data_IF_142473437130
#
_entry.id   IF_142473437130
#
_cell.length_a   1.000
_cell.length_b   1.000
_cell.length_c   1.000
_cell.angle_alpha   90.00
_cell.angle_beta   90.00
_cell.angle_gamma   90.00
#
_symmetry.space_group_name_H-M   'P 1'
#
loop_
_entity.id
_entity.type
_entity.pdbx_description
1 polymer ?
#
# COMPACT_ATOMS: atom_id res chain seq x y z
N UNK A 1 4.53 -2.88 16.43
CA UNK A 1 4.07 -2.36 15.48
C UNK A 1 4.22 -3.99 15.15
N UNK A 2 2.91 -4.31 14.56
CA UNK A 2 3.31 -6.28 14.04
C UNK A 2 3.22 -5.90 12.14
N UNK A 3 4.39 -6.81 12.02
CA UNK A 3 4.55 -6.41 10.98
C UNK A 3 3.50 -6.45 9.49
N UNK A 4 2.54 -7.41 10.51
CA UNK A 4 1.23 -7.46 9.17
C UNK A 4 0.14 -5.61 9.79
N UNK A 5 0.29 -4.92 10.16
CA UNK A 5 -0.75 -3.95 10.45
C UNK A 5 -1.47 -3.68 9.31
N UNK A 6 -1.14 -3.41 8.04
CA UNK A 6 -1.96 -3.21 6.81
C UNK A 6 -2.54 -4.55 6.13
N UNK A 7 -2.41 -5.90 6.62
CA UNK A 7 -2.92 -6.45 5.50
C UNK A 7 -4.45 -7.01 6.37
N UNK A 8 -4.97 -6.92 7.65
CA UNK A 8 -6.76 -7.07 7.77
C UNK A 8 -7.38 -6.56 7.35
N UNK A 9 -6.27 -4.68 7.89
CA UNK A 9 -7.61 -3.55 7.08
C UNK A 9 -7.53 -3.72 5.62
N UNK A 10 -6.25 -3.63 4.74
CA UNK A 10 -6.55 -4.04 3.16
C UNK A 10 -7.37 -5.26 2.84
N UNK A 11 -7.54 -6.08 3.59
CA UNK A 11 -8.42 -7.40 2.96
C UNK A 11 -10.44 -6.74 3.25
N UNK A 12 -10.58 -6.05 4.65
CA UNK A 12 -11.61 -5.81 4.95
C UNK A 12 -11.86 -4.76 3.98
N UNK A 13 -11.15 -3.62 3.39
CA UNK A 13 -11.60 -2.80 2.41
C UNK A 13 -11.94 -3.10 1.08
N UNK A 14 -11.29 -4.24 0.40
CA UNK A 14 -11.58 -4.82 -0.48
C UNK A 14 -12.76 -5.81 -0.44
N UNK A 15 -13.15 -6.55 0.79
CA UNK A 15 -14.37 -7.14 1.23
C UNK A 15 -15.48 -5.88 1.24
N UNK A 16 -15.46 -5.18 1.66
CA UNK A 16 -16.20 -3.74 1.87
C UNK A 16 -16.67 -3.14 0.10
N UNK A 17 -15.64 -2.81 -0.25
CA UNK A 17 -15.61 -2.30 -1.79
C UNK A 17 -16.48 -3.61 -2.46
N UNK A 18 -16.11 -4.34 -2.60
CA UNK A 18 -16.13 -5.22 -3.80
C UNK A 18 -16.99 -6.61 -3.38
N UNK A 19 -17.85 -6.98 -2.46
CA UNK A 19 -17.91 -7.88 -1.59
C UNK A 19 -17.06 -8.89 -1.18
N UNK A 20 -17.53 -9.45 -0.31
CA UNK A 20 -16.89 -11.02 0.56
C UNK A 20 -16.62 -11.93 -0.44
N UNK A 21 -17.68 -11.95 -1.60
CA UNK A 21 -17.14 -13.37 -3.24
C UNK A 21 -15.73 -13.28 -3.49
N UNK A 22 -15.75 -11.75 -3.74
CA UNK A 22 -15.03 -11.33 -4.06
C UNK A 22 -13.43 -10.60 -3.95
N UNK A 23 -13.44 -10.53 -2.16
CA UNK A 23 -12.21 -9.85 -1.52
C UNK A 23 -11.24 -10.46 -1.93
N UNK A 24 -11.26 -11.72 -1.67
CA UNK A 24 -9.75 -12.70 -1.56
C UNK A 24 -8.97 -12.52 -3.22
N UNK A 25 -9.75 -12.48 -4.38
CA UNK A 25 -9.09 -12.49 -5.93
C UNK A 25 -8.81 -10.75 -6.21
N UNK A 26 -9.47 -9.91 -5.47
CA UNK A 26 -8.80 -8.35 -5.81
C UNK A 26 -7.52 -8.27 -4.30
N UNK A 27 -7.81 -8.53 -3.01
CA UNK A 27 -6.78 -8.90 -2.35
C UNK A 27 -5.26 -9.31 -3.18
N UNK A 28 -5.49 -10.83 -3.85
CA UNK A 28 -4.40 -10.97 -4.40
C UNK A 28 -3.99 -10.44 -5.68
N UNK A 29 -4.69 -9.56 -6.54
CA UNK A 29 -3.84 -8.63 -7.33
C UNK A 29 -3.36 -6.95 -6.32
N UNK A 30 -3.72 -6.92 -5.46
CA UNK A 30 -3.56 -5.96 -4.51
C UNK A 30 -1.96 -6.15 -3.99
N UNK A 31 -2.19 -7.76 -3.32
CA UNK A 31 -0.63 -8.37 -2.97
C UNK A 31 0.43 -8.39 -4.35
N UNK A 32 -0.08 -9.13 -6.03
CA UNK A 32 0.82 -8.95 -7.08
C UNK A 32 1.53 -7.88 -7.04
N UNK A 33 0.47 -6.80 -7.41
CA UNK A 33 0.85 -5.47 -7.50
C UNK A 33 2.14 -4.79 -6.46
N UNK A 34 1.69 -5.32 -5.25
CA UNK A 34 2.91 -4.98 -3.90
C UNK A 34 4.24 -5.31 -4.23
N UNK A 35 3.96 -6.83 -4.14
CA UNK A 35 4.98 -7.70 -4.48
C UNK A 35 6.27 -7.26 -6.52
N UNK A 36 5.22 -6.41 -6.92
CA UNK A 36 5.81 -6.15 -7.86
C UNK A 36 6.81 -4.64 -7.76
N UNK A 37 5.85 -4.21 -7.04
CA UNK A 37 6.90 -3.01 -6.49
C UNK A 37 7.94 -3.34 -5.93
N UNK A 38 8.10 -4.16 -4.89
CA UNK A 38 9.04 -4.47 -3.89
C UNK A 38 9.85 -5.30 -4.59
N UNK A 39 9.58 -5.62 -5.68
CA UNK A 39 10.80 -6.66 -6.30
C UNK A 39 11.90 -5.34 -7.55
N UNK A 40 11.43 -4.13 -7.72
CA UNK A 40 11.37 -3.48 -8.60
C UNK A 40 12.47 -2.24 -7.60
N UNK A 41 11.77 -1.79 -6.02
CA UNK A 41 12.17 -1.54 -5.12
C UNK A 41 13.94 -1.92 -4.83
N UNK A 42 13.97 -3.40 -4.51
CA UNK A 42 15.28 -4.08 -4.31
C UNK A 42 16.05 -4.13 -5.75
N UNK A 43 15.88 -4.50 -6.52
CA UNK A 43 16.51 -4.22 -7.37
C UNK A 43 16.77 -3.07 -7.63
N UNK A 44 16.13 -1.43 -7.71
CA UNK A 44 16.59 -0.23 -7.85
C UNK A 44 17.92 -0.17 -6.72
N UNK A 45 17.68 -0.18 -5.09
CA UNK A 45 18.36 -0.20 -4.56
C UNK A 45 19.73 -1.08 -5.11
N UNK A 46 19.62 -2.61 -5.44
CA UNK A 46 20.99 -3.04 -5.80
C UNK A 46 21.63 -1.81 -6.88
N UNK A 47 20.59 -1.32 -8.05
CA UNK A 47 21.33 -0.63 -8.89
C UNK A 47 22.27 0.66 -8.26
N UNK A 48 21.42 1.40 -7.73
CA UNK A 48 21.76 2.65 -6.65
C UNK A 48 23.54 2.13 -6.53
N UNK A 49 23.32 1.01 -4.97
CA UNK A 49 24.82 0.21 -4.11
C UNK A 49 25.69 0.13 -5.30
N UNK A 50 25.07 -0.28 -6.78
CA UNK A 50 26.98 -0.48 -7.35
C UNK A 50 27.06 0.21 -8.18
N UNK A 51 26.04 1.28 -8.31
CA UNK A 51 26.58 2.90 -8.90
C UNK A 51 27.68 3.84 -8.32
N UNK A 52 27.07 4.18 -6.84
CA UNK A 52 27.30 4.88 -6.05
C UNK A 52 28.44 4.44 -4.42
N UNK A 53 28.19 3.12 -4.54
CA UNK A 53 28.64 2.78 -3.50
C UNK A 53 27.72 2.74 -2.15
N UNK A 54 26.62 2.96 -2.13
CA UNK A 54 25.63 3.27 -0.54
C UNK A 54 24.71 3.18 -0.72
N UNK A 55 23.64 2.71 -0.20
CA UNK A 55 22.11 2.09 0.43
C UNK A 55 21.55 4.06 0.91
N UNK A 56 22.85 4.72 0.83
CA UNK A 56 21.60 5.92 1.50
C UNK A 56 20.85 7.15 0.40
N UNK A 57 21.10 6.77 -0.71
CA UNK A 57 20.19 7.48 -2.10
C UNK A 57 19.18 6.30 -1.86
N UNK A 58 19.25 4.98 -1.72
CA UNK A 58 18.02 4.28 -2.31
C UNK A 58 17.33 4.32 -0.95
N UNK A 59 17.21 4.43 0.17
CA UNK A 59 16.83 4.65 1.43
C UNK A 59 15.75 6.23 1.49
N UNK A 60 16.69 7.21 1.36
CA UNK A 60 16.58 8.68 1.45
C UNK A 60 15.74 8.73 0.22
N UNK A 61 15.26 8.20 -1.11
CA UNK A 61 14.58 7.96 -1.62
C UNK A 61 13.09 7.42 -1.66
N UNK A 62 13.08 6.40 -1.37
CA UNK A 62 11.97 5.24 -0.02
C UNK A 62 11.15 6.27 0.84
N UNK A 63 12.42 7.20 1.82
CA UNK A 63 11.44 7.91 2.61
C UNK A 63 10.39 9.14 1.61
N UNK A 64 11.46 9.87 1.12
CA UNK A 64 10.51 10.23 -0.06
C UNK A 64 9.45 9.88 -0.24
N UNK A 65 9.32 8.79 -1.44
CA UNK A 65 7.86 7.86 -2.02
C UNK A 65 7.13 7.55 -0.58
N UNK A 66 7.58 6.91 0.31
CA UNK A 66 6.66 7.03 1.56
C UNK A 66 6.11 8.71 2.40
N UNK A 67 6.79 9.95 2.52
CA UNK A 67 6.20 10.98 2.76
C UNK A 67 5.01 11.02 1.58
N UNK A 68 5.28 10.81 0.40
CA UNK A 68 4.47 11.21 -0.64
C UNK A 68 3.07 10.23 -0.37
N UNK A 69 3.27 9.22 -0.56
CA UNK A 69 1.93 8.32 0.05
C UNK A 69 1.31 8.67 1.02
N UNK A 70 2.09 8.95 1.75
CA UNK A 70 1.41 9.50 3.27
C UNK A 70 0.23 10.14 3.26
N UNK A 71 1.38 11.55 3.00
CA UNK A 71 0.29 12.64 2.44
C UNK A 71 -0.77 12.40 1.51
N UNK A 72 -0.86 11.66 0.23
CA UNK A 72 -1.80 10.97 -0.69
C UNK A 72 -3.11 10.25 0.02
N UNK A 73 -2.27 9.72 1.18
CA UNK A 73 -3.81 8.74 1.71
C UNK A 73 -4.58 9.88 2.74
N UNK A 74 -4.38 11.23 2.89
CA UNK A 74 -4.93 12.46 3.57
C UNK A 74 -6.04 12.73 2.74
N UNK A 75 -5.48 12.58 0.93
CA UNK A 75 -6.56 13.06 0.64
C UNK A 75 -8.19 12.16 0.21
N UNK A 76 -7.71 11.13 0.54
CA UNK A 76 -8.63 10.04 0.37
C UNK A 76 -10.26 10.35 0.92
N UNK A 77 -10.83 10.44 0.06
CA UNK A 77 -13.05 10.36 0.79
C UNK A 77 -13.15 9.68 1.50
N UNK A 78 -13.71 9.79 2.93
CA UNK A 78 -14.52 8.54 3.25
C UNK A 78 -15.87 8.67 2.69
N UNK A 79 -16.82 8.21 2.25
CA UNK A 79 -18.07 7.86 2.30
C UNK A 79 -18.73 8.33 3.79
N UNK A 80 -19.75 9.62 3.33
CA UNK A 80 -20.66 10.05 4.40
C UNK A 80 -20.93 8.77 5.33
N UNK A 81 -21.77 8.62 6.27
CA UNK A 81 -22.25 7.92 6.76
C UNK A 81 -23.91 8.11 6.52
N UNK A 82 -24.26 6.68 6.25
CA UNK A 82 -25.59 6.45 5.59
C UNK A 82 -26.16 6.62 6.99
N UNK A 83 -27.32 7.94 7.40
CA UNK A 83 -27.73 7.86 8.24
C UNK A 83 -29.22 6.91 7.88
N UNK A 84 -29.11 5.75 8.12
CA UNK A 84 -30.11 4.73 8.07
C UNK A 84 -31.25 5.23 8.64
N UNK A 85 -31.99 5.85 8.27
CA UNK A 85 -33.61 6.15 8.34
C UNK A 85 -33.73 4.92 9.48
N UNK A 86 -34.40 5.64 10.82
CA UNK A 86 -34.70 5.47 11.80
C UNK A 86 -36.03 5.45 11.40
N UNK A 87 -36.70 4.38 11.10
CA UNK A 87 -38.24 4.29 11.18
C UNK A 87 -38.78 2.66 11.23
#
# INVERSE_FOLDING_TARGET
LDYIATVPPTIMLCADLFGRRNAGVVYGWVFAAHQLGAAGAAWGAGLVRDAVGSYGWAFSSAGAVAIVAGLAATMIRRPAPTLGAAT
#
